data_IF_551020334607
#
_entry.id   IF_551020334607
#
_cell.length_a   1.000
_cell.length_b   1.000
_cell.length_c   1.000
_cell.angle_alpha   90.00
_cell.angle_beta   90.00
_cell.angle_gamma   90.00
#
_symmetry.space_group_name_H-M   'P 1'
#
loop_
_entity.id
_entity.type
_entity.pdbx_description
1 polymer ?
#
# COMPACT_ATOMS: atom_id res chain seq x y z
N UNK A 1 23.94 18.33 -17.49
CA UNK A 1 22.64 17.49 -17.71
C UNK A 1 21.29 17.40 -16.87
N UNK A 2 20.39 17.94 -17.40
CA UNK A 2 19.00 17.60 -16.56
C UNK A 2 18.62 16.38 -15.88
N UNK A 3 18.73 16.32 -14.69
CA UNK A 3 18.50 15.15 -14.17
C UNK A 3 17.11 15.34 -13.74
N UNK A 4 16.14 14.54 -14.29
CA UNK A 4 14.50 14.39 -14.01
C UNK A 4 14.49 13.15 -12.70
N UNK A 5 13.30 13.64 -11.96
CA UNK A 5 12.69 13.07 -11.03
C UNK A 5 11.66 12.68 -11.23
N UNK A 6 11.77 11.29 -11.46
CA UNK A 6 10.50 10.25 -11.66
C UNK A 6 9.58 10.53 -10.83
N UNK A 7 7.85 10.31 -10.99
CA UNK A 7 7.13 10.01 -10.18
C UNK A 7 6.14 8.99 -10.67
N UNK A 8 5.61 7.89 -10.26
CA UNK A 8 4.84 6.75 -10.41
C UNK A 8 3.87 7.06 -9.33
N UNK A 9 2.37 7.14 -9.98
CA UNK A 9 1.30 6.74 -9.00
C UNK A 9 0.62 5.52 -9.36
N UNK A 10 0.15 4.96 -8.58
CA UNK A 10 -0.45 3.14 -8.53
C UNK A 10 -1.57 3.55 -7.98
N UNK A 11 -2.65 3.31 -8.27
CA UNK A 11 -4.21 2.54 -7.66
C UNK A 11 -3.65 1.17 -7.02
N UNK A 12 -4.12 1.29 -5.71
CA UNK A 12 -4.17 -0.41 -4.70
C UNK A 12 -5.01 -1.95 -5.85
N UNK A 13 -4.70 -2.91 -6.05
CA UNK A 13 -5.15 -3.85 -6.48
C UNK A 13 -6.92 -4.48 -6.19
N UNK A 14 -7.28 -4.92 -6.70
CA UNK A 14 -8.48 -5.52 -7.16
C UNK A 14 -9.23 -5.77 -5.27
N UNK A 15 -9.72 -5.44 -4.91
CA UNK A 15 -10.35 -5.58 -3.67
C UNK A 15 -11.28 -6.62 -3.46
N UNK A 16 -10.84 -8.02 -2.30
CA UNK A 16 -11.73 -8.77 -2.45
C UNK A 16 -12.85 -8.75 -1.94
N UNK A 17 -13.44 -7.59 -1.47
CA UNK A 17 -14.89 -7.55 -0.89
C UNK A 17 -16.16 -7.44 -2.48
N UNK A 18 -15.06 -7.07 -3.60
CA UNK A 18 -15.33 -6.86 -5.09
C UNK A 18 -15.97 -7.98 -5.27
N UNK A 19 -15.43 -9.02 -5.03
CA UNK A 19 -15.32 -10.67 -5.17
C UNK A 19 -16.16 -11.41 -4.57
N UNK A 20 -15.86 -11.23 -3.29
CA UNK A 20 -16.90 -11.83 -1.94
C UNK A 20 -17.58 -11.03 -1.02
N UNK A 21 -19.26 -11.14 -1.39
CA UNK A 21 -19.96 -10.19 -1.11
C UNK A 21 -20.46 -10.64 0.41
N UNK A 22 -19.64 -11.29 0.89
CA UNK A 22 -20.16 -11.92 1.91
C UNK A 22 -19.07 -11.60 3.20
N UNK A 23 -17.65 -11.15 2.43
CA UNK A 23 -16.64 -10.55 3.29
C UNK A 23 -16.67 -9.68 4.42
N UNK A 24 -17.46 -8.69 4.15
CA UNK A 24 -17.97 -8.02 5.12
C UNK A 24 -18.52 -8.40 6.58
N UNK A 25 -19.52 -9.39 6.00
CA UNK A 25 -20.22 -9.86 7.58
C UNK A 25 -19.42 -10.31 8.42
N UNK A 26 -18.56 -10.90 8.03
CA UNK A 26 -17.38 -11.91 8.56
C UNK A 26 -16.05 -10.87 9.10
N UNK A 27 -15.79 -10.11 8.49
CA UNK A 27 -14.29 -9.38 8.79
C UNK A 27 -14.15 -8.76 9.99
N UNK A 28 -13.22 -8.74 10.38
CA UNK A 28 -12.73 -7.81 11.61
C UNK A 28 -13.05 -5.98 11.32
N UNK A 29 -12.77 -5.71 10.10
CA UNK A 29 -12.56 -4.43 9.71
C UNK A 29 -13.24 -4.53 8.29
N UNK A 30 -14.95 -4.27 8.28
CA UNK A 30 -15.04 -4.16 7.14
C UNK A 30 -15.02 -3.05 5.97
N UNK A 31 -14.68 -2.04 6.80
CA UNK A 31 -13.99 -0.73 5.78
C UNK A 31 -13.01 -1.09 5.50
N UNK A 32 -11.72 -1.83 5.75
CA UNK A 32 -10.45 -2.30 5.36
C UNK A 32 -10.29 -2.90 4.03
N UNK A 33 -10.71 -4.05 3.28
CA UNK A 33 -11.04 -5.11 2.52
C UNK A 33 -9.13 -5.26 2.17
N UNK A 34 -8.84 -6.66 1.86
CA UNK A 34 -7.73 -6.92 1.69
C UNK A 34 -7.79 -7.02 -0.21
N UNK A 35 -6.52 -6.58 -0.95
CA UNK A 35 -6.30 -7.19 -2.32
C UNK A 35 -6.69 -8.39 -2.52
N UNK A 36 -7.53 -8.72 -3.55
CA UNK A 36 -7.00 -10.79 -4.04
C UNK A 36 -6.36 -11.20 -4.68
N UNK A 37 -6.28 -12.36 -4.40
CA UNK A 37 -5.13 -13.27 -4.73
C UNK A 37 -4.58 -12.49 -6.19
N UNK A 38 -5.23 -12.37 -7.10
CA UNK A 38 -4.92 -12.30 -8.38
C UNK A 38 -4.32 -10.56 -8.56
N UNK A 39 -5.21 -9.97 -7.76
CA UNK A 39 -4.29 -8.63 -7.36
C UNK A 39 -2.94 -8.70 -7.00
N UNK A 40 -2.78 -9.56 -6.19
CA UNK A 40 -1.43 -9.47 -5.45
C UNK A 40 -0.76 -10.16 -6.35
N UNK A 41 -0.70 -10.82 -7.51
CA UNK A 41 0.34 -11.48 -8.37
C UNK A 41 0.18 -10.35 -9.82
N UNK A 42 -0.97 -8.99 -9.93
CA UNK A 42 -0.17 -8.20 -10.94
C UNK A 42 0.23 -7.30 -10.13
N UNK A 43 0.29 -6.97 -8.85
CA UNK A 43 0.82 -5.76 -8.22
C UNK A 43 2.30 -6.25 -8.34
N UNK A 44 2.71 -7.66 -7.86
CA UNK A 44 4.03 -8.41 -7.94
C UNK A 44 4.41 -8.23 -9.55
N UNK A 45 3.49 -8.05 -10.65
CA UNK A 45 3.94 -7.87 -12.04
C UNK A 45 4.31 -6.79 -12.88
N UNK A 46 3.39 -6.30 -11.61
CA UNK A 46 3.81 -4.24 -12.26
C UNK A 46 5.16 -3.97 -11.35
N UNK A 47 5.63 -4.21 -10.36
CA UNK A 47 6.84 -3.90 -9.84
C UNK A 47 7.71 -4.45 -10.40
N UNK A 48 7.83 -5.76 -11.31
CA UNK A 48 8.72 -6.09 -12.14
C UNK A 48 8.79 -5.36 -13.81
N UNK A 49 7.75 -4.87 -13.99
CA UNK A 49 7.82 -4.51 -15.28
C UNK A 49 8.57 -3.07 -15.07
N UNK A 50 8.09 -1.79 -13.63
CA UNK A 50 8.61 -0.44 -13.09
C UNK A 50 10.13 -1.12 -13.12
N UNK A 51 10.58 -1.84 -12.29
CA UNK A 51 11.78 -2.37 -12.69
C UNK A 51 12.91 -2.26 -14.07
N UNK A 52 12.29 -3.04 -14.52
CA UNK A 52 12.80 -3.41 -16.11
C UNK A 52 12.29 -2.18 -16.99
N UNK A 53 11.45 -1.64 -16.97
CA UNK A 53 10.93 -0.34 -18.42
C UNK A 53 11.16 0.79 -17.86
N UNK A 54 11.63 0.88 -16.41
CA UNK A 54 11.96 2.62 -16.93
C UNK A 54 13.37 2.62 -16.47
N UNK A 55 13.77 2.35 -16.66
CA UNK A 55 15.75 2.42 -16.77
C UNK A 55 16.15 3.49 -15.67
N UNK A 56 15.24 3.71 -14.35
CA UNK A 56 15.63 4.31 -13.18
C UNK A 56 15.02 3.60 -11.86
N UNK A 57 16.32 3.33 -11.03
CA UNK A 57 15.97 2.99 -9.88
C UNK A 57 14.83 3.45 -8.96
N UNK A 58 13.64 2.87 -8.30
CA UNK A 58 12.90 3.43 -7.40
C UNK A 58 13.17 3.36 -5.71
N UNK A 59 13.90 4.67 -5.44
CA UNK A 59 14.08 4.95 -4.05
C UNK A 59 13.17 5.06 -3.02
N UNK A 60 12.03 5.69 -3.25
CA UNK A 60 10.97 5.58 -2.19
C UNK A 60 9.52 5.37 -2.68
N UNK A 61 9.13 4.42 -2.15
CA UNK A 61 7.51 4.45 -1.85
C UNK A 61 7.09 5.01 -0.73
N UNK A 62 5.84 5.70 -1.54
CA UNK A 62 4.74 6.18 -0.19
C UNK A 62 3.08 5.16 -0.34
N UNK A 63 2.96 4.98 0.46
CA UNK A 63 1.53 4.29 0.63
C UNK A 63 0.81 4.57 1.57
N UNK A 64 -0.65 4.52 0.89
CA UNK A 64 -1.93 5.27 2.15
C UNK A 64 -1.64 3.67 2.91
N UNK A 65 -2.23 4.21 4.49
CA UNK A 65 -2.76 2.84 5.36
C UNK A 65 -3.40 2.49 5.23
N UNK A 66 -4.29 2.43 4.21
CA UNK A 66 -5.52 1.18 3.88
C UNK A 66 -4.43 -0.28 3.38
N UNK A 67 -5.34 -1.55 4.11
CA UNK A 67 -4.92 -2.68 4.43
C UNK A 67 -4.41 -2.84 2.51
N UNK A 68 -5.83 -2.91 1.85
CA UNK A 68 -5.18 -2.76 0.25
C UNK A 68 -4.19 -2.10 -0.34
N UNK A 69 -3.88 -1.25 0.04
CA UNK A 69 -2.56 -0.11 -0.40
C UNK A 69 -1.64 -0.93 0.22
N UNK A 70 -1.58 -1.36 1.27
CA UNK A 70 0.08 -1.94 1.66
C UNK A 70 0.28 -3.67 1.25
N UNK A 71 -1.05 -4.30 1.06
CA UNK A 71 -0.95 -5.45 0.29
C UNK A 71 -0.11 -5.08 -1.11
N UNK A 72 -0.89 -4.56 -1.75
CA UNK A 72 -0.34 -3.87 -2.94
C UNK A 72 0.94 -3.08 -3.07
N UNK A 73 1.42 -2.12 -2.36
CA UNK A 73 2.55 -2.04 -2.19
C UNK A 73 3.98 -3.00 -1.89
N UNK A 74 3.55 -3.79 -0.75
CA UNK A 74 4.91 -5.38 -0.36
C UNK A 74 4.78 -5.94 -1.51
N UNK A 75 3.81 -6.28 -2.44
CA UNK A 75 3.97 -6.70 -3.44
C UNK A 75 5.27 -6.01 -4.56
N UNK A 76 4.53 -5.18 -5.05
CA UNK A 76 5.71 -3.78 -5.66
C UNK A 76 6.90 -3.83 -5.03
N UNK A 77 6.84 -3.95 -3.65
CA UNK A 77 8.07 -3.71 -3.16
C UNK A 77 9.13 -4.62 -3.14
N UNK A 78 8.69 -5.71 -2.71
CA UNK A 78 9.42 -7.40 -3.53
C UNK A 78 9.86 -7.14 -4.30
N UNK A 79 8.95 -6.90 -5.70
CA UNK A 79 9.07 -7.29 -6.87
C UNK A 79 10.75 -6.23 -7.31
N UNK A 80 10.57 -5.10 -6.75
CA UNK A 80 11.67 -3.79 -7.08
C UNK A 80 12.92 -4.80 -6.74
N UNK A 81 12.94 -5.28 -5.13
CA UNK A 81 13.72 -6.17 -4.94
C UNK A 81 14.76 -7.16 -5.57
N UNK A 82 14.12 -7.45 -6.36
CA UNK A 82 14.75 -8.82 -6.72
C UNK A 82 15.78 -8.62 -7.84
N UNK A 83 16.79 -9.24 -8.15
CA UNK A 83 17.42 -10.46 -6.84
C UNK A 83 17.99 -8.90 -6.05
N UNK A 84 18.26 -9.70 -4.44
CA UNK A 84 18.37 -8.70 -3.39
C UNK A 84 19.51 -8.46 -3.29
N UNK A 85 19.78 -6.89 -3.83
CA UNK A 85 21.33 -6.08 -3.79
C UNK A 85 20.97 -5.40 -2.34
N UNK A 86 21.30 -5.37 -1.54
CA UNK A 86 20.72 -4.63 -0.19
C UNK A 86 21.60 -3.42 -0.21
N UNK A 87 22.50 -3.16 -1.35
CA UNK A 87 23.05 -1.48 -1.44
C UNK A 87 21.84 -0.62 -2.52
N UNK A 88 20.69 -1.35 -2.87
CA UNK A 88 19.13 -0.62 -3.36
C UNK A 88 18.02 -0.92 -2.93
N UNK A 89 18.13 -0.33 -1.27
CA UNK A 89 16.80 -1.03 -0.84
C UNK A 89 16.30 -0.04 -1.17
N UNK A 90 14.76 0.07 -1.21
CA UNK A 90 13.88 0.72 -1.44
C UNK A 90 13.48 1.06 -0.25
N UNK A 91 13.46 2.55 0.19
CA UNK A 91 12.77 2.81 1.34
C UNK A 91 11.14 3.37 1.33
N UNK A 92 10.51 2.54 2.15
CA UNK A 92 8.83 2.74 2.47
C UNK A 92 8.27 3.48 3.55
N UNK A 93 7.69 4.68 3.92
CA UNK A 93 6.96 4.96 4.30
C UNK A 93 5.35 5.05 4.19
N UNK A 94 4.55 4.38 5.15
CA UNK A 94 3.15 4.51 5.04
C UNK A 94 2.72 6.24 5.75
N UNK A 95 1.65 6.96 4.72
CA UNK A 95 1.47 7.88 4.62
C UNK A 95 -0.43 8.47 4.64
N UNK A 96 -0.80 8.99 5.62
CA UNK A 96 -2.31 9.25 6.15
C UNK A 96 -2.47 10.66 4.89
N UNK A 97 -1.60 11.26 4.98
CA UNK A 97 -2.23 12.26 3.48
C UNK A 97 -2.69 11.73 2.26
N UNK A 98 -2.05 10.04 2.14
CA UNK A 98 -2.87 9.34 0.75
C UNK A 98 -3.86 8.73 1.35
N UNK A 99 -4.88 8.42 2.51
CA UNK A 99 -6.12 8.14 2.51
C UNK A 99 -6.79 8.73 1.44
N UNK A 100 -7.83 7.44 0.71
CA UNK A 100 -8.90 8.03 0.22
C UNK A 100 -9.71 8.96 1.30
N UNK A 101 -11.06 9.64 1.06
CA UNK A 101 -11.69 10.19 1.85
C UNK A 101 -12.25 9.32 2.91
N UNK A 102 -12.36 9.87 4.19
CA UNK A 102 -12.11 9.12 5.35
C UNK A 102 -13.95 9.61 5.43
N UNK A 103 -14.75 9.59 5.05
CA UNK A 103 -16.21 9.90 5.35
C UNK A 103 -17.30 9.17 4.47
N UNK A 104 -18.67 8.88 4.83
CA UNK A 104 -19.52 8.09 4.53
C UNK A 104 -20.40 8.24 3.15
N UNK A 105 -19.57 9.14 2.48
CA UNK A 105 -19.85 9.42 1.06
C UNK A 105 -19.24 8.27 0.48
N UNK A 106 -17.81 8.15 0.93
CA UNK A 106 -16.58 7.56 0.22
C UNK A 106 -16.32 5.93 0.65
N UNK A 107 -16.63 5.94 1.99
CA UNK A 107 -17.06 4.53 2.43
C UNK A 107 -18.38 4.12 3.03
N UNK A 108 -19.10 3.18 2.97
CA UNK A 108 -20.17 3.06 2.80
C UNK A 108 -20.88 2.98 4.55
N UNK A 109 -22.04 3.76 4.41
CA UNK A 109 -22.32 3.14 6.29
C UNK A 109 -22.61 2.04 6.82
N UNK A 110 -22.97 1.25 6.51
CA UNK A 110 -22.85 0.11 5.93
C UNK A 110 -22.13 -1.27 6.44
N UNK A 111 -20.19 -0.09 6.27
CA UNK A 111 -19.24 -0.95 6.55
C UNK A 111 -18.62 -0.20 7.48
N UNK A 112 -18.91 0.95 7.78
CA UNK A 112 -18.24 1.85 8.54
C UNK A 112 -18.34 2.13 10.33
N UNK A 113 -17.10 2.13 10.55
CA UNK A 113 -16.90 1.67 12.13
C UNK A 113 -17.90 2.58 13.04
N UNK A 114 -18.80 1.66 13.65
CA UNK A 114 -19.78 2.08 14.95
C UNK A 114 -19.57 3.66 15.16
N UNK A 115 -18.22 3.83 15.77
CA UNK A 115 -17.51 4.54 16.59
C UNK A 115 -16.95 6.14 15.89
N UNK A 116 -17.30 5.60 14.80
CA UNK A 116 -16.33 6.51 13.69
C UNK A 116 -14.68 6.45 13.35
N UNK A 117 -14.27 5.71 14.30
CA UNK A 117 -12.55 5.75 14.23
C UNK A 117 -12.11 4.28 13.09
N UNK A 118 -11.52 5.40 12.30
CA UNK A 118 -10.96 4.70 11.35
C UNK A 118 -9.78 4.42 11.98
N UNK A 119 -9.22 3.68 12.45
CA UNK A 119 -7.87 2.95 13.39
C UNK A 119 -6.91 2.25 12.22
N UNK A 120 -5.52 2.39 12.20
CA UNK A 120 -4.63 1.46 11.75
C UNK A 120 -3.56 1.31 12.42
N UNK A 121 -3.30 0.27 12.31
CA UNK A 121 -2.26 -0.45 13.51
C UNK A 121 -0.97 -0.28 12.39
N UNK A 122 -0.43 0.47 12.79
CA UNK A 122 0.90 1.23 11.60
C UNK A 122 2.01 0.09 11.71
N UNK A 123 2.00 -0.87 13.24
CA UNK A 123 3.33 -1.52 13.25
C UNK A 123 3.05 -3.06 12.56
N UNK A 124 1.46 -3.27 12.24
CA UNK A 124 1.28 -4.61 11.87
C UNK A 124 1.37 -4.42 10.14
N UNK A 125 1.03 -3.12 9.82
CA UNK A 125 1.42 -2.78 8.00
C UNK A 125 2.30 -2.50 8.03
N UNK A 126 3.78 -2.11 9.01
CA UNK A 126 5.18 -2.04 8.56
C UNK A 126 4.99 -3.17 8.11
N UNK A 127 5.30 -4.11 9.21
CA UNK A 127 6.03 -5.66 8.97
C UNK A 127 5.20 -6.47 8.09
N UNK A 128 4.52 -5.79 6.83
CA UNK A 128 3.93 -6.30 5.74
C UNK A 128 5.14 -6.05 4.58
N UNK A 129 6.23 -5.33 5.00
CA UNK A 129 7.56 -5.34 4.34
C UNK A 129 8.80 -5.56 4.45
N UNK A 130 9.90 -5.97 3.59
CA UNK A 130 10.98 -6.92 3.99
C UNK A 130 11.37 -5.63 5.48
N UNK A 131 11.85 -6.31 5.90
CA UNK A 131 13.39 -6.07 7.06
C UNK A 131 14.56 -4.97 6.34
N UNK A 132 14.40 -3.73 7.07
CA UNK A 132 15.03 -3.15 7.25
C UNK A 132 14.72 -2.19 5.67
N UNK A 133 13.56 -2.31 5.06
CA UNK A 133 12.95 -1.26 3.98
C UNK A 133 11.97 -0.11 4.59
N UNK A 134 11.24 -0.22 6.01
CA UNK A 134 10.53 1.00 6.49
C UNK A 134 11.61 2.24 7.06
N UNK A 135 10.80 3.33 6.23
CA UNK A 135 11.70 4.21 6.94
C UNK A 135 11.13 5.26 7.82
N UNK A 136 11.46 5.07 9.17
CA UNK A 136 11.10 5.94 10.40
C UNK A 136 12.05 6.85 10.67
N UNK A 137 13.01 7.27 9.69
CA UNK A 137 13.51 8.92 9.60
C UNK A 137 12.76 10.32 8.93
N UNK A 138 11.51 9.74 8.53
CA UNK A 138 10.71 10.77 8.52
C UNK A 138 9.04 10.87 8.90
N UNK A 139 8.31 12.09 9.23
CA UNK A 139 7.91 12.45 9.91
C UNK A 139 6.53 12.43 9.01
N UNK A 140 5.82 11.30 9.32
CA UNK A 140 4.39 11.59 8.72
C UNK A 140 3.64 13.20 8.62
N UNK A 141 3.33 13.46 7.99
CA UNK A 141 2.56 14.64 7.42
C UNK A 141 1.44 14.91 8.68
N UNK A 142 0.17 13.91 8.43
CA UNK A 142 -0.63 13.88 9.71
C UNK A 142 -0.07 12.49 10.94
N UNK A 143 0.09 13.02 11.57
CA UNK A 143 -0.33 11.90 12.86
C UNK A 143 -1.49 11.40 12.98
N UNK A 144 -1.85 9.97 13.59
CA UNK A 144 -2.96 9.56 13.61
C UNK A 144 -3.67 9.86 14.65
#
# INVERSE_FOLDING_TARGET
>A
MDSYQNVFVMRHGDRLDNFNRHWAATAARPWDPPVSQNGLVRAFQTGQRIRSQTGSPIHRVFVSPFFRCVHTASEVVAALSAPKDLSKLVKVGIEYGFCEMMNSMAIWPEVSPIDGKFDFNISDLEAMFPEGMVDHNVDPIYKE
#
